data_IF_978749371271
#
_entry.id   IF_978749371271
#
_cell.length_a   1.000
_cell.length_b   1.000
_cell.length_c   1.000
_cell.angle_alpha   90.00
_cell.angle_beta   90.00
_cell.angle_gamma   90.00
#
_symmetry.space_group_name_H-M   'P 1'
#
loop_
_entity.id
_entity.type
_entity.pdbx_description
1 polymer ?
#
# COMPACT_ATOMS: atom_id res chain seq x y z
N UNK A 1 -11.19 1.24 -0.86
CA UNK A 1 -10.08 1.65 0.56
C UNK A 1 -8.85 1.35 -0.27
N UNK A 2 -7.99 2.24 -0.40
CA UNK A 2 -6.28 1.44 -0.35
C UNK A 2 -5.48 1.27 0.50
N UNK A 3 -4.86 -0.15 0.60
CA UNK A 3 -4.05 -0.36 1.02
C UNK A 3 -2.66 -0.21 1.17
N UNK A 4 -1.62 0.33 1.98
CA UNK A 4 -0.22 1.06 1.40
C UNK A 4 0.35 -0.73 1.70
N UNK A 5 1.14 -1.27 0.27
CA UNK A 5 1.89 -2.65 0.03
C UNK A 5 3.23 -2.10 0.07
N UNK A 6 4.13 -2.85 1.19
CA UNK A 6 5.50 -2.40 1.25
C UNK A 6 6.33 -3.79 0.73
N UNK A 7 7.46 -3.41 -0.30
CA UNK A 7 8.49 -4.74 -0.67
C UNK A 7 8.89 -5.05 0.89
N UNK A 8 9.00 -6.94 1.22
CA UNK A 8 9.59 -7.44 2.67
C UNK A 8 8.55 -7.09 3.17
N UNK A 9 7.30 -6.94 3.10
CA UNK A 9 6.25 -7.11 4.01
C UNK A 9 5.64 -8.56 4.30
N UNK A 10 5.23 -8.99 5.47
CA UNK A 10 4.70 -10.31 5.53
C UNK A 10 3.44 -10.43 6.52
N UNK A 11 2.36 -11.21 6.20
CA UNK A 11 1.28 -11.27 6.70
C UNK A 11 1.06 -12.94 7.28
N UNK A 12 0.69 -12.86 8.23
CA UNK A 12 -0.09 -14.51 8.11
C UNK A 12 -1.47 -14.67 8.20
N UNK A 13 -2.01 -15.18 8.02
CA UNK A 13 -3.38 -16.22 8.32
C UNK A 13 -3.75 -17.35 8.49
N UNK A 14 -4.47 -18.49 8.97
CA UNK A 14 -5.02 -19.38 9.21
C UNK A 14 -5.96 -19.95 8.16
N UNK A 15 -5.81 -21.11 7.81
CA UNK A 15 -7.15 -21.49 6.70
C UNK A 15 -6.86 -23.06 6.61
N UNK A 16 -7.97 -23.86 6.90
CA UNK A 16 -7.98 -25.11 7.38
C UNK A 16 -6.95 -25.97 8.29
N UNK A 17 -7.03 -24.90 9.40
CA UNK A 17 -5.91 -25.45 10.44
C UNK A 17 -4.22 -25.63 10.02
N UNK A 18 -4.21 -24.64 8.95
CA UNK A 18 -2.99 -24.63 8.38
C UNK A 18 -2.16 -22.91 8.26
N UNK A 19 -1.01 -22.51 8.64
CA UNK A 19 -0.73 -20.78 8.71
C UNK A 19 -0.07 -20.67 7.03
N UNK A 20 -0.69 -19.95 6.55
CA UNK A 20 -0.55 -19.46 5.32
C UNK A 20 0.35 -17.76 5.38
N UNK A 21 1.75 -18.41 5.32
CA UNK A 21 2.34 -16.59 5.38
C UNK A 21 2.73 -15.85 3.75
N UNK A 22 1.83 -14.48 3.40
CA UNK A 22 2.35 -13.99 2.21
C UNK A 22 3.97 -13.30 2.40
N UNK A 23 4.45 -13.04 1.71
CA UNK A 23 5.55 -12.39 1.11
C UNK A 23 5.24 -11.48 0.15
N UNK A 24 5.81 -10.00 0.50
CA UNK A 24 5.59 -9.28 -0.74
C UNK A 24 7.35 -9.08 -0.78
N UNK A 25 7.56 -8.71 -2.61
CA UNK A 25 8.78 -8.77 -2.97
C UNK A 25 8.77 -8.08 -4.15
N UNK A 26 10.37 -7.43 -4.22
CA UNK A 26 10.69 -6.76 -5.38
C UNK A 26 10.37 -7.22 -6.77
N UNK A 27 9.88 -6.72 -7.79
CA UNK A 27 9.44 -7.27 -8.78
C UNK A 27 8.79 -8.47 -8.76
N UNK A 28 7.91 -8.59 -9.80
CA UNK A 28 7.13 -10.03 -9.96
C UNK A 28 7.37 -10.49 -11.65
N UNK A 29 7.13 -11.38 -11.92
CA UNK A 29 7.71 -12.29 -13.48
C UNK A 29 7.14 -11.43 -14.51
N UNK A 30 6.00 -10.70 -14.55
CA UNK A 30 5.90 -9.74 -15.89
C UNK A 30 6.60 -8.24 -15.67
N UNK A 31 6.59 -8.03 -14.61
CA UNK A 31 7.10 -6.56 -14.24
C UNK A 31 7.94 -6.41 -12.91
N UNK A 32 9.19 -6.33 -13.09
CA UNK A 32 10.00 -5.64 -12.09
C UNK A 32 9.89 -4.72 -11.10
N UNK A 33 8.85 -3.59 -11.69
CA UNK A 33 8.67 -2.47 -11.19
C UNK A 33 7.48 -2.71 -10.92
N UNK A 34 6.98 -3.37 -10.25
CA UNK A 34 5.40 -4.28 -9.23
C UNK A 34 6.11 -5.30 -8.25
N UNK A 35 4.88 -4.84 -7.34
CA UNK A 35 5.72 -6.07 -6.40
C UNK A 35 5.41 -7.08 -6.67
N UNK A 36 5.87 -8.24 -6.12
CA UNK A 36 5.82 -9.80 -6.51
C UNK A 36 5.37 -10.32 -4.95
N UNK A 37 4.51 -11.50 -5.10
CA UNK A 37 3.55 -11.99 -4.28
C UNK A 37 4.30 -13.47 -3.70
N UNK A 38 4.85 -13.83 -3.02
CA UNK A 38 4.89 -15.29 -2.33
C UNK A 38 4.55 -15.93 -1.39
N UNK A 39 2.98 -16.85 -1.16
CA UNK A 39 3.16 -17.39 -0.35
C UNK A 39 3.83 -18.73 -0.01
N UNK A 40 4.02 -18.87 1.10
CA UNK A 40 4.57 -19.93 1.68
C UNK A 40 3.49 -20.23 3.48
N UNK A 41 3.69 -22.10 2.74
CA UNK A 41 2.92 -23.28 4.46
C UNK A 41 4.09 -23.95 4.78
N UNK A 42 4.31 -23.73 5.54
CA UNK A 42 5.35 -25.35 6.24
C UNK A 42 6.46 -25.11 5.45
N UNK A 43 6.48 -26.12 4.49
CA UNK A 43 7.85 -26.14 3.57
C UNK A 43 7.49 -25.89 1.96
N UNK A 44 6.34 -25.96 1.98
CA UNK A 44 5.68 -25.64 0.64
C UNK A 44 5.81 -24.00 0.06
N UNK A 45 5.86 -23.87 -1.09
CA UNK A 45 6.17 -22.45 -1.50
C UNK A 45 5.49 -22.37 -3.11
N UNK A 46 4.28 -21.16 -3.16
CA UNK A 46 4.15 -20.79 -4.63
C UNK A 46 5.06 -19.91 -5.43
N UNK A 47 4.90 -20.06 -7.06
CA UNK A 47 5.82 -19.60 -7.14
C UNK A 47 5.76 -18.19 -7.16
N UNK A 48 6.59 -17.35 -7.57
CA UNK A 48 6.32 -15.81 -7.77
C UNK A 48 5.27 -15.73 -8.59
N UNK A 49 3.95 -14.83 -7.75
CA UNK A 49 2.82 -14.57 -8.39
C UNK A 49 3.29 -12.57 -8.68
N UNK A 50 2.06 -12.01 -9.12
CA UNK A 50 1.75 -10.56 -9.54
C UNK A 50 0.75 -10.21 -8.86
N UNK A 51 -0.15 -10.85 -8.08
CA UNK A 51 -1.05 -10.56 -6.86
C UNK A 51 -1.21 -11.32 -5.87
N UNK A 52 -1.68 -11.39 -4.56
CA UNK A 52 -1.58 -11.97 -3.81
C UNK A 52 -2.40 -13.42 -3.74
N UNK A 53 -3.60 -13.42 -4.53
CA UNK A 53 -4.73 -14.11 -4.82
C UNK A 53 -3.93 -15.40 -5.53
N UNK A 54 -3.85 -15.43 -6.60
CA UNK A 54 -2.53 -16.05 -7.23
C UNK A 54 -1.34 -16.94 -6.73
N UNK A 55 -1.20 -16.00 -5.50
CA UNK A 55 0.21 -16.38 -4.97
C UNK A 55 -0.78 -17.93 -4.25
N UNK A 56 -1.28 -17.37 -3.06
CA UNK A 56 -2.49 -18.42 -1.89
C UNK A 56 -3.21 -19.21 -2.66
N UNK A 57 -3.66 -18.94 -3.93
CA UNK A 57 -4.63 -19.80 -4.70
C UNK A 57 -3.73 -20.99 -5.21
N UNK A 58 -2.86 -21.02 -6.18
CA UNK A 58 -1.93 -21.84 -6.55
C UNK A 58 -1.54 -22.47 -5.39
N UNK A 59 -0.87 -22.36 -3.94
CA UNK A 59 -0.27 -23.11 -3.05
C UNK A 59 -1.39 -23.80 -2.24
N UNK A 60 -2.53 -23.18 -1.97
CA UNK A 60 -3.87 -23.97 -1.28
C UNK A 60 -4.29 -25.22 -2.10
N UNK A 61 -4.13 -25.12 -3.27
CA UNK A 61 -4.53 -25.84 -4.51
C UNK A 61 -3.38 -26.88 -4.75
N UNK A 62 -2.20 -26.61 -4.76
CA UNK A 62 -1.06 -27.70 -4.33
C UNK A 62 -1.39 -28.68 -3.13
N UNK A 63 -1.37 -27.92 -1.63
CA UNK A 63 -1.51 -28.59 -0.75
C UNK A 63 -2.74 -29.49 -0.48
N UNK A 64 -4.31 -29.18 -1.18
CA UNK A 64 -5.02 -29.98 -0.66
C UNK A 64 -5.98 -30.44 -2.07
N UNK A 65 -5.13 -30.39 -3.00
CA UNK A 65 -5.70 -31.08 -4.20
C UNK A 65 -7.11 -30.40 -4.74
N UNK A 66 -7.42 -29.08 -4.43
CA UNK A 66 -9.01 -29.17 -4.67
C UNK A 66 -8.75 -27.49 -5.72
N UNK A 67 -9.45 -27.24 -6.57
CA UNK A 67 -9.55 -26.35 -7.38
C UNK A 67 -10.34 -24.80 -6.26
N UNK A 68 -10.43 -25.00 -5.14
CA UNK A 68 -11.16 -23.29 -4.61
C UNK A 68 -9.78 -22.55 -4.45
N UNK A 69 -10.54 -21.22 -4.80
CA UNK A 69 -10.17 -19.85 -5.00
C UNK A 69 -9.87 -19.12 -3.63
N UNK A 70 -8.96 -18.39 -3.03
CA UNK A 70 -8.69 -17.49 -1.77
C UNK A 70 -8.87 -16.53 -2.59
N UNK A 71 -8.84 -15.29 -1.70
CA UNK A 71 -9.31 -14.13 -1.95
C UNK A 71 -7.91 -13.68 -1.54
N UNK A 72 -7.06 -12.57 -2.19
CA UNK A 72 -5.60 -12.05 -1.67
C UNK A 72 -5.96 -10.94 -0.33
N UNK A 73 -7.41 -10.63 -0.41
CA UNK A 73 -7.45 -9.66 0.73
C UNK A 73 -7.36 -10.19 2.03
N UNK A 74 -7.81 -11.53 2.03
CA UNK A 74 -8.25 -12.45 3.42
C UNK A 74 -6.56 -12.50 3.72
N UNK A 75 -5.90 -13.19 2.86
CA UNK A 75 -4.07 -13.28 3.57
C UNK A 75 -3.41 -12.22 3.76
N UNK A 76 -3.22 -10.80 2.65
CA UNK A 76 -3.57 -9.73 3.21
C UNK A 76 -3.55 -9.03 4.19
N UNK A 77 -4.86 -9.33 5.30
CA UNK A 77 -5.54 -9.07 6.03
C UNK A 77 -6.25 -7.99 6.07
N UNK A 78 -6.78 -7.17 4.79
CA UNK A 78 -7.32 -5.74 4.51
C UNK A 78 -8.51 -5.63 4.88
N UNK A 79 -9.15 -6.55 5.67
CA UNK A 79 -9.99 -6.98 6.32
C UNK A 79 -9.76 -6.38 8.26
N UNK A 80 -8.64 -6.15 8.32
CA UNK A 80 -9.02 -6.04 10.10
C UNK A 80 -7.86 -4.48 9.74
N UNK A 81 -8.46 -3.88 10.77
CA UNK A 81 -8.07 -2.01 10.88
C UNK A 81 -6.62 -2.25 11.90
N UNK A 82 -6.59 -2.89 12.35
CA UNK A 82 -5.74 -3.25 13.52
C UNK A 82 -4.32 -3.44 12.64
N UNK A 83 -4.39 -4.43 11.51
CA UNK A 83 -3.07 -4.38 10.84
C UNK A 83 -2.75 -3.37 9.83
N UNK A 84 -4.01 -2.40 9.31
CA UNK A 84 -3.86 -1.00 8.73
C UNK A 84 -2.97 -0.53 9.79
N UNK A 85 -3.57 -0.01 10.99
CA UNK A 85 -2.79 0.76 11.97
C UNK A 85 -1.10 0.26 11.80
N UNK A 86 -0.95 -1.11 12.16
CA UNK A 86 0.45 -1.40 12.35
C UNK A 86 1.27 -0.74 11.12
N UNK A 87 0.48 -1.44 10.00
CA UNK A 87 1.61 -1.22 8.70
C UNK A 87 1.61 0.39 8.13
N UNK A 88 0.78 0.95 8.91
CA UNK A 88 0.98 2.00 8.78
C UNK A 88 2.09 3.25 10.46
N UNK A 89 2.12 2.08 11.04
CA UNK A 89 3.15 3.23 12.68
C UNK A 89 4.33 2.47 12.22
N UNK A 90 5.02 1.77 11.89
CA UNK A 90 6.28 1.45 11.25
C UNK A 90 7.05 2.50 10.17
N UNK A 91 6.39 3.46 9.14
CA UNK A 91 6.47 3.87 8.42
C UNK A 91 7.26 5.04 8.98
N UNK A 92 8.18 5.72 9.07
CA UNK A 92 8.95 6.90 9.50
C UNK A 92 9.15 7.85 8.40
N UNK A 93 8.33 8.82 7.66
CA UNK A 93 8.45 10.00 7.01
C UNK A 93 8.70 10.77 7.42
N UNK A 94 9.62 11.47 5.84
CA UNK A 94 9.71 12.94 6.11
C UNK A 94 9.55 13.62 4.95
N UNK A 95 9.37 14.70 5.21
CA UNK A 95 8.38 15.50 3.87
C UNK A 95 9.43 16.48 3.32
N UNK A 96 10.02 15.83 2.34
CA UNK A 96 10.83 16.53 1.25
C UNK A 96 9.61 17.12 0.19
N UNK A 97 10.30 19.18 0.80
CA UNK A 97 9.85 19.88 -0.63
C UNK A 97 10.46 19.96 -2.02
N UNK A 98 9.46 18.66 -2.60
CA UNK A 98 9.36 18.39 -4.11
C UNK A 98 9.30 19.65 -5.06
N UNK A 99 10.28 20.61 -5.25
CA UNK A 99 10.50 21.63 -6.40
C UNK A 99 9.60 21.88 -7.61
N UNK A 100 9.50 20.21 -8.19
CA UNK A 100 8.64 20.32 -9.23
C UNK A 100 7.60 18.99 -9.41
N UNK A 101 7.06 18.69 -10.69
CA UNK A 101 6.51 17.35 -10.95
C UNK A 101 7.59 16.50 -11.35
N UNK A 102 8.56 16.78 -11.26
CA UNK A 102 9.48 15.70 -11.27
C UNK A 102 9.51 14.44 -12.14
N UNK A 103 8.57 15.04 -13.34
CA UNK A 103 8.12 14.31 -14.19
C UNK A 103 7.01 12.53 -13.94
N UNK A 104 6.66 13.27 -12.81
CA UNK A 104 5.13 12.57 -12.30
C UNK A 104 3.88 12.86 -12.99
N UNK A 105 3.61 12.20 -14.10
CA UNK A 105 2.57 12.46 -15.45
C UNK A 105 1.18 12.74 -14.16
N UNK A 106 0.31 12.56 -15.20
CA UNK A 106 -1.25 12.33 -14.89
C UNK A 106 -0.95 10.82 -14.62
N UNK A 107 -2.14 10.77 -13.64
CA UNK A 107 -2.31 9.39 -13.04
C UNK A 107 -1.42 8.67 -11.76
N UNK A 108 0.07 9.64 -11.50
CA UNK A 108 0.50 9.32 -10.14
C UNK A 108 -0.10 9.18 -9.36
N UNK A 109 0.14 8.17 -8.20
CA UNK A 109 -0.71 8.83 -6.81
C UNK A 109 0.58 8.12 -6.01
N UNK A 110 0.95 8.97 -4.74
CA UNK A 110 1.85 8.38 -3.61
C UNK A 110 1.13 8.54 -2.43
N UNK A 111 1.16 8.00 -1.47
CA UNK A 111 0.69 8.25 0.12
C UNK A 111 1.64 8.29 0.54
N UNK A 112 1.77 9.15 2.11
CA UNK A 112 2.74 9.07 2.78
C UNK A 112 1.71 9.01 4.88
N UNK A 113 2.27 9.22 5.67
CA UNK A 113 1.91 9.55 6.55
C UNK A 113 2.20 10.60 7.62
N UNK A 114 1.79 11.52 7.98
CA UNK A 114 2.35 12.66 8.86
C UNK A 114 1.23 13.09 10.17
N UNK A 115 2.00 13.21 11.23
CA UNK A 115 1.08 14.33 11.98
C UNK A 115 0.58 15.30 11.82
N UNK A 116 -0.69 15.21 11.13
CA UNK A 116 -1.27 16.48 11.39
C UNK A 116 -2.86 16.60 12.15
N UNK A 117 -2.76 17.66 12.89
CA UNK A 117 -3.51 18.42 14.22
C UNK A 117 -3.35 17.53 15.13
N UNK A 118 -1.96 16.97 15.41
CA UNK A 118 -2.52 15.92 16.27
C UNK A 118 -2.48 14.45 16.59
N UNK A 119 -2.98 14.60 14.93
CA UNK A 119 -3.06 12.90 14.70
C UNK A 119 -2.59 12.31 14.00
N UNK A 120 -2.34 11.09 13.46
CA UNK A 120 -1.84 10.18 12.88
C UNK A 120 -2.39 10.00 11.59
N UNK A 121 -2.25 11.12 10.38
CA UNK A 121 -3.43 10.98 9.12
C UNK A 121 -2.03 10.50 8.11
N UNK A 122 -3.34 9.95 7.13
CA UNK A 122 -2.47 9.67 5.53
C UNK A 122 -2.77 10.51 4.92
N UNK A 123 -1.65 11.09 3.85
CA UNK A 123 -1.81 12.22 3.28
C UNK A 123 -1.64 10.94 1.80
N UNK A 124 -2.87 11.64 0.74
CA UNK A 124 -3.04 11.05 -0.48
C UNK A 124 -2.42 11.97 -1.17
N UNK A 125 -1.63 12.28 -2.12
CA UNK A 125 -1.01 12.89 -3.18
C UNK A 125 -1.34 12.49 -4.82
N UNK A 126 -2.22 13.13 -5.61
CA UNK A 126 -2.61 12.39 -6.57
C UNK A 126 -2.22 13.84 -7.94
N UNK A 127 -1.96 13.27 -9.04
CA UNK A 127 -2.00 14.20 -10.51
C UNK A 127 -3.18 13.53 -10.97
N UNK A 128 -4.12 14.73 -11.09
CA UNK A 128 -5.55 14.33 -12.59
C UNK A 128 -5.20 15.48 -13.28
N UNK A 129 -5.65 15.02 -14.30
CA UNK A 129 -6.11 16.90 -15.71
C UNK A 129 -5.02 18.44 -15.11
N UNK A 130 -3.65 17.96 -14.69
CA UNK A 130 -3.03 19.08 -14.69
C UNK A 130 -3.16 19.86 -13.00
N UNK A 131 -3.94 18.97 -12.52
CA UNK A 131 -3.67 19.35 -10.93
C UNK A 131 -3.15 18.61 -9.54
N UNK A 132 -2.36 19.41 -9.09
CA UNK A 132 -1.83 18.62 -7.86
C UNK A 132 -2.68 18.24 -7.18
N UNK A 133 -3.59 17.15 -6.18
CA UNK A 133 -4.10 16.91 -5.20
C UNK A 133 -3.18 16.08 -4.16
N UNK A 134 -3.99 17.00 -2.99
CA UNK A 134 -3.29 15.80 -1.54
C UNK A 134 -4.97 16.26 -0.78
N UNK A 135 -4.99 14.90 -0.35
CA UNK A 135 -6.64 14.32 0.86
C UNK A 135 -5.92 14.01 1.96
N UNK A 136 -5.95 14.50 2.92
CA UNK A 136 -6.01 14.18 4.15
C UNK A 136 -6.65 13.13 4.83
N UNK A 137 -6.65 12.17 5.81
CA UNK A 137 -7.26 11.12 5.74
C UNK A 137 -7.34 11.04 7.37
N UNK A 138 -8.27 10.54 7.74
CA UNK A 138 -7.80 10.32 9.30
C UNK A 138 -8.50 8.86 9.58
N UNK A 139 -7.80 7.72 9.11
CA UNK A 139 -8.08 6.39 9.41
C UNK A 139 -8.85 6.36 7.96
N UNK A 140 -10.46 5.82 8.15
CA UNK A 140 -11.38 5.88 6.60
C UNK A 140 -12.06 7.31 6.27
N UNK A 141 -12.04 8.29 6.95
CA UNK A 141 -12.72 9.40 6.62
C UNK A 141 -11.68 10.56 5.84
N UNK A 142 -12.27 11.12 4.91
CA UNK A 142 -11.58 11.95 4.73
C UNK A 142 -11.47 13.66 5.03
N UNK A 143 -10.81 14.18 6.08
CA UNK A 143 -10.35 14.74 6.62
C UNK A 143 -10.13 16.60 6.30
N UNK A 144 -9.29 16.32 4.94
CA UNK A 144 -9.41 17.61 4.55
C UNK A 144 -8.56 17.37 3.04
N UNK A 145 -9.19 17.96 1.80
CA UNK A 145 -8.57 18.03 0.77
C UNK A 145 -8.37 19.36 -0.09
N UNK A 146 -7.11 19.36 -0.55
CA UNK A 146 -6.18 20.58 -1.29
C UNK A 146 -6.34 20.47 -3.03
N UNK A 147 -6.49 21.71 -3.43
CA UNK A 147 -5.73 21.34 -5.22
C UNK A 147 -4.99 22.49 -5.90
N UNK A 148 -4.49 22.28 -6.23
CA UNK A 148 -4.17 23.56 -7.00
C UNK A 148 -3.28 23.03 -8.62
N UNK A 149 -2.72 23.82 -9.62
CA UNK A 149 -1.90 23.47 -10.94
C UNK A 149 -0.56 23.06 -10.03
N UNK A 150 -0.39 24.08 -8.83
CA UNK A 150 1.25 23.79 -8.58
C UNK A 150 1.00 23.20 -7.28
N UNK A 151 1.82 22.06 -7.21
CA UNK A 151 1.97 20.83 -5.93
C UNK A 151 3.04 21.42 -4.67
N UNK A 152 3.78 22.87 -5.07
CA UNK A 152 4.14 23.95 -4.30
C UNK A 152 2.89 24.45 -3.44
N UNK A 153 2.50 25.26 -4.55
CA UNK A 153 0.93 26.14 -3.89
C UNK A 153 0.26 24.93 -2.66
N UNK A 154 -0.10 23.70 -3.26
CA UNK A 154 -1.19 22.93 -2.33
C UNK A 154 -0.39 22.62 -1.07
N UNK A 155 1.27 22.33 -0.95
CA UNK A 155 1.81 22.04 0.09
C UNK A 155 2.27 23.63 0.94
N UNK A 156 2.16 24.24 0.43
CA UNK A 156 1.97 25.67 1.09
C UNK A 156 0.67 25.69 1.61
N UNK A 157 -0.36 25.59 1.23
CA UNK A 157 -1.80 25.91 1.47
C UNK A 157 -2.10 24.98 2.81
N UNK A 158 -1.19 23.66 3.18
CA UNK A 158 -1.44 22.61 4.26
C UNK A 158 -0.52 23.13 5.16
N UNK A 159 0.37 24.07 5.34
CA UNK A 159 1.37 24.54 6.20
C UNK A 159 2.21 23.47 6.85
N UNK A 160 2.31 22.66 6.51
CA UNK A 160 3.47 21.34 6.88
C UNK A 160 4.41 21.25 6.37
N UNK A 161 5.44 22.19 5.58
CA UNK A 161 6.19 22.41 4.69
C UNK A 161 6.97 23.24 5.84
N UNK A 162 7.97 22.26 5.90
CA UNK A 162 9.24 23.45 6.90
C UNK A 162 10.01 23.54 5.77
N UNK A 163 10.19 25.39 5.75
CA UNK A 163 10.88 26.02 5.13
C UNK A 163 12.84 25.12 5.16
N UNK A 164 13.54 25.14 4.21
CA UNK A 164 14.90 24.87 4.35
C UNK A 164 15.33 26.24 4.20
#
# INVERSE_FOLDING_TARGET
MMYPIQIGMRTQVEINGKKFTMHILEGNKFDLNQPGYICQCNSDSSKIEDNPTNAITSLYRQIFKTQTKILGSMVMSFDKDSIFTKILQDIEFYSYSIKSWLGAGEGYMASFIHIFRKERCIFVQKFIKNKSIVEVWNNSTKISHYENSSPVEVWQKIGILRKF
#
